data_IF_024294643317
#
_entry.id   IF_024294643317
#
_cell.length_a   1.000
_cell.length_b   1.000
_cell.length_c   1.000
_cell.angle_alpha   90.00
_cell.angle_beta   90.00
_cell.angle_gamma   90.00
#
_symmetry.space_group_name_H-M   'P 1'
#
loop_
_entity.id
_entity.type
_entity.pdbx_description
1 polymer ?
#
# COMPACT_ATOMS: atom_id res chain seq x y z
N UNK A 1 -8.99 -5.34 22.21
CA UNK A 1 -9.54 -6.58 21.19
C UNK A 1 -10.11 -5.72 20.22
N UNK A 2 -9.40 -5.72 18.99
CA UNK A 2 -9.32 -4.85 17.51
C UNK A 2 -10.69 -5.51 17.06
N UNK A 3 -11.23 -4.84 16.13
CA UNK A 3 -12.49 -5.25 15.39
C UNK A 3 -12.00 -6.11 14.06
N UNK A 4 -10.83 -6.19 13.55
CA UNK A 4 -10.23 -6.99 13.06
C UNK A 4 -10.18 -8.54 13.55
N UNK A 5 -9.62 -8.79 14.51
CA UNK A 5 -9.40 -9.99 15.70
C UNK A 5 -10.96 -10.75 15.45
N UNK A 6 -12.27 -10.04 15.16
CA UNK A 6 -13.72 -10.55 14.82
C UNK A 6 -14.21 -11.06 13.75
N UNK A 7 -13.12 -10.58 12.68
CA UNK A 7 -13.97 -10.39 11.25
C UNK A 7 -12.87 -12.11 10.80
N UNK A 8 -13.96 -12.93 9.89
CA UNK A 8 -13.24 -13.61 9.24
C UNK A 8 -12.18 -12.59 7.72
N UNK A 9 -11.43 -13.49 7.20
CA UNK A 9 -10.40 -12.37 6.06
C UNK A 9 -11.62 -11.97 4.98
N UNK A 10 -12.63 -13.35 5.03
CA UNK A 10 -13.98 -12.89 3.75
C UNK A 10 -14.66 -11.47 4.08
N UNK A 11 -14.92 -11.23 5.64
CA UNK A 11 -15.63 -10.03 6.15
C UNK A 11 -14.66 -8.48 6.31
N UNK A 12 -13.34 -8.85 6.31
CA UNK A 12 -12.26 -7.52 6.38
C UNK A 12 -12.22 -7.40 4.83
N UNK A 13 -12.29 -8.15 3.56
CA UNK A 13 -11.97 -8.31 2.57
C UNK A 13 -13.45 -7.40 1.84
N UNK A 14 -14.59 -7.71 2.20
CA UNK A 14 -15.58 -6.72 2.04
C UNK A 14 -15.67 -5.57 2.72
N UNK A 15 -15.48 -5.51 4.32
CA UNK A 15 -15.09 -4.29 4.36
C UNK A 15 -14.23 -3.61 4.06
N UNK A 16 -13.36 -3.47 3.56
CA UNK A 16 -12.19 -2.56 2.80
C UNK A 16 -12.71 -2.24 1.67
N UNK A 17 -13.33 -3.32 0.37
CA UNK A 17 -13.85 -2.78 -0.26
C UNK A 17 -15.29 -1.96 -0.45
N UNK A 18 -15.65 -1.95 0.69
CA UNK A 18 -17.00 -1.05 0.97
C UNK A 18 -16.24 0.14 1.18
N UNK A 19 -14.99 0.44 2.08
CA UNK A 19 -14.27 1.58 2.41
C UNK A 19 -13.76 2.00 1.07
N UNK A 20 -14.01 1.93 -0.38
CA UNK A 20 -13.49 1.99 -1.22
C UNK A 20 -12.20 1.75 -1.97
N UNK A 21 -11.76 0.62 -1.45
CA UNK A 21 -10.54 -0.09 -2.13
C UNK A 21 -10.95 -1.01 -3.32
N UNK A 22 -10.15 -0.56 -4.71
CA UNK A 22 -10.60 -1.50 -5.74
C UNK A 22 -10.07 -3.12 -5.49
N UNK A 23 -9.27 -3.38 -4.95
CA UNK A 23 -8.43 -4.62 -4.63
C UNK A 23 -7.93 -4.75 -3.50
N UNK A 24 -8.44 -5.79 -2.74
CA UNK A 24 -7.52 -6.00 -1.52
C UNK A 24 -7.09 -7.62 -1.38
N UNK A 25 -6.13 -7.67 -0.45
CA UNK A 25 -5.52 -9.06 -0.51
C UNK A 25 -5.04 -9.25 1.21
N UNK A 26 -4.74 -10.33 1.98
CA UNK A 26 -3.70 -10.50 2.68
C UNK A 26 -2.62 -11.28 2.35
N UNK A 27 -1.35 -10.52 3.06
CA UNK A 27 -0.03 -11.14 2.97
C UNK A 27 0.04 -12.27 3.41
N UNK A 28 1.20 -12.85 3.17
CA UNK A 28 1.79 -14.17 4.02
C UNK A 28 1.88 -13.70 5.53
N UNK A 29 2.40 -12.62 6.22
CA UNK A 29 2.31 -12.66 7.63
C UNK A 29 1.06 -11.51 8.29
N UNK A 30 0.01 -11.83 6.76
CA UNK A 30 -1.62 -11.80 7.67
C UNK A 30 -1.66 -10.42 7.63
N UNK A 31 -0.82 -9.77 7.20
CA UNK A 31 -1.41 -7.91 7.07
C UNK A 31 -2.22 -7.94 5.91
N UNK A 32 -2.65 -6.70 5.58
CA UNK A 32 -3.59 -6.54 4.73
C UNK A 32 -2.69 -5.65 3.45
N UNK A 33 -2.93 -6.13 2.02
CA UNK A 33 -2.96 -4.75 1.21
C UNK A 33 -4.00 -4.36 0.45
N UNK A 34 -4.18 -3.02 0.31
CA UNK A 34 -4.93 -3.00 -1.30
C UNK A 34 -4.51 -2.22 -2.08
N UNK A 35 -5.85 -2.30 -3.16
CA UNK A 35 -5.11 -0.85 -4.21
C UNK A 35 -6.54 -0.09 -4.04
N UNK A 36 -5.72 1.87 -3.78
CA UNK A 36 -7.08 2.35 -3.90
C UNK A 36 -6.50 3.74 -4.99
N UNK A 37 -7.70 4.09 -6.13
CA UNK A 37 -7.44 5.00 -7.17
C UNK A 37 -7.69 6.53 -6.58
N UNK A 38 -6.60 7.21 -6.81
CA UNK A 38 -6.61 8.95 -6.35
C UNK A 38 -6.51 9.26 -7.51
N UNK A 39 -6.65 10.88 -7.47
CA UNK A 39 -7.06 12.34 -8.45
C UNK A 39 -6.22 11.68 -9.94
N UNK A 40 -4.99 11.78 -9.18
CA UNK A 40 -3.58 11.72 -10.57
C UNK A 40 -3.26 10.40 -10.61
N UNK A 41 -3.12 9.20 -9.33
CA UNK A 41 -2.11 8.08 -9.47
C UNK A 41 -2.91 7.06 -8.62
N UNK A 42 -2.75 5.75 -8.95
CA UNK A 42 -2.80 4.57 -8.43
C UNK A 42 -2.32 3.93 -7.05
N UNK A 43 -2.85 4.25 -5.74
CA UNK A 43 -2.12 3.79 -4.86
C UNK A 43 -1.85 2.37 -4.17
N UNK A 44 -0.93 1.63 -3.81
CA UNK A 44 -0.85 0.21 -2.88
C UNK A 44 -0.50 0.81 -1.63
N UNK A 45 -1.43 0.68 -0.30
CA UNK A 45 -2.14 0.55 0.67
C UNK A 45 -1.25 -0.81 1.50
N UNK A 46 -0.04 -0.93 1.68
CA UNK A 46 0.50 -1.74 2.55
C UNK A 46 0.16 -1.85 4.21
N UNK A 47 -0.34 -2.60 5.34
CA UNK A 47 -0.39 -3.05 6.56
C UNK A 47 -1.59 -2.27 6.82
N UNK A 48 -2.97 -2.32 6.31
CA UNK A 48 -4.23 -2.15 6.66
C UNK A 48 -4.52 -2.42 7.92
N UNK A 49 -5.13 -1.86 8.41
CA UNK A 49 -5.84 -1.80 9.87
C UNK A 49 -7.14 -0.76 10.24
N UNK A 50 -8.02 -1.38 11.20
CA UNK A 50 -9.38 -0.61 11.66
C UNK A 50 -9.48 0.87 11.25
N UNK A 51 -7.97 1.18 11.75
CA UNK A 51 -7.76 2.78 12.16
C UNK A 51 -6.84 3.59 11.18
N UNK A 52 -6.46 2.95 10.49
CA UNK A 52 -5.33 3.09 9.34
C UNK A 52 -5.28 2.56 7.94
N UNK A 53 -5.94 3.39 7.06
CA UNK A 53 -5.69 3.00 5.90
C UNK A 53 -4.34 2.62 5.20
N UNK A 54 -3.28 2.86 5.77
CA UNK A 54 -2.24 2.29 5.44
C UNK A 54 -1.33 2.53 6.48
N UNK A 55 -0.06 1.34 6.75
CA UNK A 55 1.51 2.23 7.14
C UNK A 55 2.35 2.83 6.32
N UNK A 56 2.00 2.04 4.94
CA UNK A 56 3.34 2.33 4.05
C UNK A 56 2.18 2.53 2.60
N UNK A 57 2.32 3.50 2.30
CA UNK A 57 1.41 3.48 0.51
C UNK A 57 2.71 4.32 -0.35
N UNK A 58 2.08 3.19 -1.70
CA UNK A 58 3.12 4.17 -2.84
C UNK A 58 2.39 4.17 -3.78
N UNK A 59 2.38 5.29 -4.42
CA UNK A 59 1.49 6.22 -5.19
C UNK A 59 2.23 6.43 -6.97
N UNK A 60 1.37 5.59 -7.91
CA UNK A 60 2.08 5.25 -9.10
C UNK A 60 1.27 6.00 -10.46
N UNK A 61 2.44 6.25 -11.14
CA UNK A 61 1.13 7.39 -11.96
C UNK A 61 1.07 5.92 -12.87
N UNK A 62 1.73 4.91 -12.90
CA UNK A 62 1.07 4.15 -14.13
C UNK A 62 0.49 2.73 -13.47
N UNK A 63 -0.55 2.41 -13.67
CA UNK A 63 -2.05 1.55 -12.65
C UNK A 63 -1.28 -0.08 -13.16
N UNK A 64 -0.41 -0.18 -13.78
CA UNK A 64 0.43 -1.76 -14.59
C UNK A 64 1.21 -1.77 -13.44
N UNK A 65 2.58 -0.94 -12.81
CA UNK A 65 3.40 -1.32 -11.85
C UNK A 65 2.91 -1.20 -10.49
N UNK A 66 1.61 -0.24 -10.62
CA UNK A 66 0.60 -0.48 -8.97
C UNK A 66 0.11 -2.08 -8.99
N UNK A 67 -0.42 -2.39 -10.15
CA UNK A 67 -1.32 -3.68 -10.29
C UNK A 67 -0.16 -4.81 -9.77
N UNK A 68 1.10 -4.75 -10.72
CA UNK A 68 2.31 -5.35 -10.63
C UNK A 68 3.14 -5.37 -9.12
N UNK A 69 3.28 -4.26 -8.30
CA UNK A 69 3.45 -4.54 -6.89
C UNK A 69 2.72 -5.53 -5.99
N UNK A 70 0.93 -4.83 -6.04
CA UNK A 70 -0.12 -5.27 -5.65
C UNK A 70 -0.12 -7.10 -5.37
N UNK A 71 -0.11 -7.46 -6.73
CA UNK A 71 0.30 -9.16 -6.99
C UNK A 71 1.26 -9.80 -6.90
N UNK A 72 2.64 -9.16 -5.99
CA UNK A 72 3.68 -9.71 -5.90
C UNK A 72 4.30 -9.07 -4.74
N UNK A 73 4.15 -8.60 -3.72
CA UNK A 73 4.34 -7.68 -2.78
C UNK A 73 3.77 -9.33 -1.65
N UNK A 74 5.06 -9.76 -0.88
CA UNK A 74 4.71 -10.69 0.19
C UNK A 74 4.47 -10.47 1.39
N UNK A 75 5.73 -9.35 1.73
CA UNK A 75 5.70 -8.41 3.32
C UNK A 75 5.36 -7.21 2.98
N UNK A 76 4.70 -6.52 4.32
CA UNK A 76 4.38 -5.58 4.34
C UNK A 76 5.15 -3.99 4.07
N UNK A 77 6.58 -4.49 4.36
CA UNK A 77 7.46 -3.20 4.71
C UNK A 77 8.11 -3.82 2.81
N UNK A 78 7.70 -3.82 2.29
CA UNK A 78 8.33 -4.61 0.85
C UNK A 78 8.31 -3.25 -0.17
N UNK A 79 9.41 -2.56 -0.58
CA UNK A 79 9.68 -1.39 -1.10
C UNK A 79 9.50 -2.26 -2.97
N UNK A 80 8.86 -1.71 -3.54
CA UNK A 80 8.31 -1.75 -5.12
C UNK A 80 10.11 -1.60 -5.94
N UNK A 81 9.88 -3.11 -6.49
CA UNK A 81 11.24 -3.10 -7.63
C UNK A 81 11.03 -2.81 -8.60
N UNK A 82 9.75 -2.37 -9.37
CA UNK A 82 9.24 -1.40 -10.49
C UNK A 82 9.00 -0.53 -10.53
N UNK A 83 9.72 0.61 -10.55
CA UNK A 83 9.25 2.10 -10.28
C UNK A 83 9.64 3.26 -11.27
N UNK A 84 9.47 2.94 -12.00
CA UNK A 84 9.27 3.98 -13.06
C UNK A 84 8.62 4.89 -13.07
N UNK A 85 7.26 4.55 -12.71
CA UNK A 85 6.20 5.35 -12.84
C UNK A 85 6.28 5.92 -11.44
N UNK A 86 6.89 5.69 -9.91
CA UNK A 86 6.49 5.72 -8.53
C UNK A 86 6.60 7.56 -8.81
N UNK A 87 5.25 7.96 -8.26
CA UNK A 87 5.61 9.12 -7.68
C UNK A 87 5.89 10.10 -6.57
N UNK A 88 5.69 8.79 -5.44
CA UNK A 88 5.71 9.47 -4.09
C UNK A 88 5.27 8.02 -3.07
N UNK A 89 5.48 8.37 -1.86
CA UNK A 89 5.36 6.97 -1.12
C UNK A 89 5.18 7.99 0.07
N UNK A 90 4.04 7.33 0.90
CA UNK A 90 3.97 8.04 2.34
C UNK A 90 4.19 6.37 3.12
N UNK A 91 4.47 7.01 4.17
CA UNK A 91 4.67 5.93 5.51
C UNK A 91 4.86 7.22 7.03
N UNK A 92 4.47 5.98 7.82
CA UNK A 92 4.06 6.15 9.23
C UNK A 92 5.04 6.39 10.40
N UNK A 93 5.89 5.55 10.13
CA UNK A 93 7.65 5.55 10.73
C UNK A 93 8.32 5.86 10.29
N UNK A 94 9.51 4.81 9.50
CA UNK A 94 10.64 5.11 9.12
C UNK A 94 9.95 5.11 7.29
N UNK A 95 11.01 5.43 6.85
CA UNK A 95 10.89 5.34 5.10
C UNK A 95 12.17 4.31 4.84
N UNK A 96 11.00 3.40 4.41
CA UNK A 96 11.68 2.64 3.37
C UNK A 96 12.42 2.24 2.22
N UNK A 97 12.08 3.47 1.62
CA UNK A 97 12.36 4.07 0.43
C UNK A 97 13.49 5.39 0.36
N UNK A 98 14.63 5.37 1.13
CA UNK A 98 15.44 6.72 0.90
C UNK A 98 16.28 7.32 -0.36
N UNK A 99 15.92 8.03 -1.52
CA UNK A 99 16.33 8.70 -2.54
C UNK A 99 17.08 9.96 -2.09
N UNK A 100 18.01 10.10 -2.77
CA UNK A 100 18.79 11.22 -2.82
C UNK A 100 18.05 12.27 -4.52
N UNK A 101 18.06 13.39 -4.40
CA UNK A 101 17.89 14.42 -5.50
C UNK A 101 19.57 14.38 -6.16
N UNK A 102 19.33 15.11 -7.03
CA UNK A 102 20.62 15.44 -8.17
C UNK A 102 21.81 15.98 -7.25
N UNK A 103 20.89 17.01 -6.21
CA UNK A 103 21.83 18.16 -5.00
C UNK A 103 22.09 17.01 -3.81
N UNK A 104 21.73 16.07 -3.30
CA UNK A 104 22.12 15.06 -2.52
C UNK A 104 20.87 15.20 -1.38
N UNK A 105 19.99 15.78 -1.86
CA UNK A 105 18.90 16.09 -0.43
C UNK A 105 17.95 14.96 -0.52
N UNK A 106 16.94 14.48 0.90
CA UNK A 106 15.94 13.50 0.29
C UNK A 106 15.23 13.85 -0.31
N UNK A 107 14.72 12.31 -1.21
CA UNK A 107 13.37 12.92 -2.14
C UNK A 107 12.29 12.46 -0.98
N UNK A 108 11.30 13.37 -1.07
CA UNK A 108 10.05 13.22 -0.04
C UNK A 108 8.78 12.61 -1.00
#
# INVERSE_FOLDING_TARGET
MLMFDRLSPEQIREFLLEQGFLRVRQLEDSSWIGVLRLAFTTSVCMDIDEFSPFRYRWCFADPAEANHFFETAVDYDEAPTKRDSLKGHRYRGEPLLREKDEFGFDKW
#
